data_IF_298440783649
#
_entry.id   IF_298440783649
#
_cell.length_a   1.000
_cell.length_b   1.000
_cell.length_c   1.000
_cell.angle_alpha   90.00
_cell.angle_beta   90.00
_cell.angle_gamma   90.00
#
_symmetry.space_group_name_H-M   'P 1'
#
loop_
_entity.id
_entity.type
_entity.pdbx_description
1 polymer ?
#
# COMPACT_ATOMS: atom_id res chain seq x y z
N UNK A 1 15.41 21.19 15.47
CA UNK A 1 15.18 21.46 13.40
C UNK A 1 14.41 20.01 13.25
N UNK A 2 13.46 20.24 11.62
CA UNK A 2 12.82 19.20 11.49
C UNK A 2 13.23 17.98 11.08
N UNK A 3 13.22 16.72 11.90
CA UNK A 3 13.69 15.51 11.48
C UNK A 3 13.69 15.06 10.22
N UNK A 4 14.32 13.87 9.64
CA UNK A 4 14.21 13.42 8.17
C UNK A 4 13.57 12.18 7.74
N UNK A 5 12.27 12.04 7.29
CA UNK A 5 11.78 10.78 7.11
C UNK A 5 12.10 10.58 5.60
N UNK A 6 12.54 9.31 5.81
CA UNK A 6 13.10 8.09 4.71
C UNK A 6 11.74 7.55 3.94
N UNK A 7 11.07 7.50 2.79
CA UNK A 7 10.27 7.26 2.38
C UNK A 7 10.81 5.84 1.17
N UNK A 8 10.76 4.76 1.17
CA UNK A 8 11.28 3.92 0.31
C UNK A 8 9.96 4.10 -0.87
N UNK A 9 10.12 3.86 -2.12
CA UNK A 9 8.50 4.09 -3.00
C UNK A 9 8.13 5.38 -3.24
N UNK A 10 8.88 6.64 -2.52
CA UNK A 10 8.71 7.83 -2.78
C UNK A 10 7.29 7.99 -4.39
N UNK A 11 7.99 7.96 -4.97
CA UNK A 11 7.79 8.17 -6.28
C UNK A 11 6.30 7.35 -7.01
N UNK A 12 5.98 6.51 -6.23
CA UNK A 12 4.95 5.47 -6.14
C UNK A 12 3.52 6.23 -5.81
N UNK A 13 2.26 6.04 -6.44
CA UNK A 13 1.33 6.53 -5.83
C UNK A 13 1.46 6.42 -4.83
N UNK A 14 0.93 5.92 -3.85
CA UNK A 14 1.06 5.86 -2.41
C UNK A 14 2.38 6.94 -1.55
N UNK A 15 3.08 6.91 -2.01
CA UNK A 15 4.58 7.38 -1.74
C UNK A 15 4.13 9.30 -1.59
N UNK A 16 3.42 9.23 -2.44
CA UNK A 16 3.18 11.13 -2.82
C UNK A 16 2.24 11.85 -1.66
N UNK A 17 1.55 10.85 -1.42
CA UNK A 17 0.25 10.54 -0.11
C UNK A 17 0.99 11.17 1.21
N UNK A 18 1.60 10.11 1.47
CA UNK A 18 2.83 9.30 2.67
C UNK A 18 3.40 11.06 2.98
N UNK A 19 4.33 11.35 2.00
CA UNK A 19 4.96 12.36 1.71
C UNK A 19 4.54 13.95 2.77
N UNK A 20 3.21 13.62 1.79
CA UNK A 20 2.91 14.89 2.43
C UNK A 20 2.14 14.87 3.59
N UNK A 21 1.75 13.51 4.59
CA UNK A 21 1.02 13.67 5.80
C UNK A 21 2.62 14.09 6.97
N UNK A 22 3.69 13.09 6.31
CA UNK A 22 5.01 13.64 6.52
C UNK A 22 5.25 14.89 6.86
N UNK A 23 5.26 15.35 5.78
CA UNK A 23 5.71 17.35 5.52
C UNK A 23 4.49 18.10 6.37
N UNK A 24 3.65 17.55 6.89
CA UNK A 24 2.41 18.38 7.24
C UNK A 24 2.91 17.84 8.69
N UNK A 25 3.43 16.98 9.37
CA UNK A 25 4.05 16.70 10.47
C UNK A 25 5.54 17.55 11.23
N UNK A 26 6.33 18.49 9.53
CA UNK A 26 7.56 19.10 9.75
C UNK A 26 8.86 17.89 9.80
N UNK A 27 8.41 16.86 9.00
CA UNK A 27 9.90 16.29 8.17
C UNK A 27 10.37 16.91 7.41
N UNK A 28 11.66 16.38 6.91
CA UNK A 28 12.08 16.58 5.44
C UNK A 28 12.47 15.40 5.37
N UNK A 29 11.17 15.36 3.99
CA UNK A 29 11.01 13.72 3.73
C UNK A 29 11.99 13.76 2.09
N UNK A 30 12.91 12.52 2.31
CA UNK A 30 13.70 12.08 1.31
C UNK A 30 13.14 10.69 1.01
N UNK A 31 13.27 10.68 -0.61
CA UNK A 31 13.11 10.05 -1.07
C UNK A 31 14.26 8.52 -1.64
N UNK A 32 13.93 6.87 -1.49
CA UNK A 32 14.98 6.34 -2.13
C UNK A 32 14.01 5.24 -2.80
N UNK A 33 14.32 4.82 -3.95
CA UNK A 33 14.07 3.90 -4.81
C UNK A 33 14.34 3.99 -6.34
N UNK A 34 14.02 3.34 -7.48
CA UNK A 34 14.37 3.02 -8.99
C UNK A 34 12.95 3.96 -9.28
N UNK A 35 13.03 5.45 -9.56
CA UNK A 35 12.83 6.28 -10.15
C UNK A 35 13.23 7.80 -10.88
N UNK A 36 12.57 8.52 -11.53
CA UNK A 36 13.46 10.22 -11.54
C UNK A 36 12.96 10.70 -10.61
N UNK A 37 13.88 11.73 -10.77
CA UNK A 37 14.31 12.75 -9.82
C UNK A 37 13.23 13.40 -9.05
N UNK A 38 12.50 13.39 -8.36
CA UNK A 38 11.08 14.54 -8.04
C UNK A 38 11.82 15.51 -7.09
N UNK A 39 11.93 16.44 -7.15
CA UNK A 39 12.36 18.08 -7.03
C UNK A 39 13.10 17.77 -6.28
N UNK A 40 14.70 17.18 -6.57
CA UNK A 40 16.20 16.90 -6.02
C UNK A 40 15.90 16.30 -4.73
N UNK A 41 14.42 15.64 -4.07
CA UNK A 41 14.17 14.96 -2.89
C UNK A 41 14.31 13.86 -3.06
N UNK A 42 14.62 12.93 -4.23
CA UNK A 42 14.50 11.33 -4.69
C UNK A 42 15.93 11.20 -5.05
N UNK A 43 16.44 10.26 -4.18
CA UNK A 43 17.78 9.74 -4.57
C UNK A 43 17.44 8.14 -5.19
N UNK A 44 17.74 7.79 -6.11
CA UNK A 44 17.64 6.71 -7.22
C UNK A 44 18.56 5.70 -6.53
N UNK A 45 18.23 5.00 -6.44
CA UNK A 45 18.54 3.12 -5.60
C UNK A 45 18.43 2.44 -6.36
N UNK A 46 18.77 1.38 -6.67
CA UNK A 46 18.43 -0.14 -6.62
C UNK A 46 18.47 -0.96 -5.21
N UNK A 47 17.59 -1.11 -4.21
CA UNK A 47 17.48 -1.53 -2.76
C UNK A 47 18.16 -2.98 -2.85
N UNK A 48 18.40 -3.66 -3.95
CA UNK A 48 18.92 -4.77 -4.00
C UNK A 48 20.84 -4.52 -3.90
N UNK A 49 20.77 -2.97 -4.46
CA UNK A 49 22.44 -2.42 -4.08
C UNK A 49 22.69 -2.29 -2.78
N UNK A 50 23.17 -3.27 -1.69
CA UNK A 50 23.45 -3.00 -0.21
C UNK A 50 24.51 -2.36 -0.25
N UNK A 51 25.70 -2.20 -0.81
CA UNK A 51 26.14 -1.42 -0.76
C UNK A 51 26.19 0.33 -1.35
N UNK A 52 26.05 0.25 -2.18
CA UNK A 52 24.77 1.79 -2.17
C UNK A 52 23.99 2.08 -1.67
N UNK A 53 22.76 1.79 -1.12
CA UNK A 53 22.02 1.90 -0.39
C UNK A 53 22.50 2.09 0.92
N UNK A 54 23.45 1.64 1.79
CA UNK A 54 24.33 1.20 2.89
C UNK A 54 24.55 2.74 2.89
N UNK A 55 25.68 3.16 1.73
CA UNK A 55 26.14 4.62 1.55
C UNK A 55 24.91 5.78 1.74
N UNK A 56 23.86 5.87 1.23
CA UNK A 56 23.07 6.39 1.11
C UNK A 56 21.90 7.01 2.71
N UNK A 57 21.73 5.56 2.87
CA UNK A 57 21.34 5.79 4.21
C UNK A 57 22.09 5.84 5.22
N UNK A 58 23.57 5.84 5.51
CA UNK A 58 24.27 6.19 6.62
C UNK A 58 24.50 8.05 5.96
N UNK A 59 23.89 8.21 4.93
CA UNK A 59 24.12 10.05 4.66
C UNK A 59 23.06 10.32 5.19
N UNK A 60 22.25 10.04 4.74
CA UNK A 60 20.88 10.76 5.56
C UNK A 60 20.23 10.49 7.06
N UNK A 61 20.67 9.12 7.75
CA UNK A 61 20.49 9.10 8.96
C UNK A 61 19.36 9.41 9.50
N UNK A 62 18.05 8.88 8.61
CA UNK A 62 16.49 9.07 8.91
C UNK A 62 16.27 9.17 10.42
N UNK A 63 15.77 9.92 10.76
CA UNK A 63 14.85 10.00 12.07
C UNK A 63 13.17 8.74 12.02
N UNK A 64 12.47 9.05 11.01
CA UNK A 64 11.84 7.43 10.98
C UNK A 64 11.42 7.40 9.57
N UNK A 65 11.04 6.03 9.11
CA UNK A 65 11.00 5.51 7.82
C UNK A 65 9.66 5.12 7.51
N UNK A 66 9.77 5.22 6.58
CA UNK A 66 8.01 4.74 5.52
C UNK A 66 8.58 3.79 4.21
N UNK A 67 9.08 1.93 4.34
CA UNK A 67 9.20 1.53 3.58
C UNK A 67 8.03 0.62 2.15
N UNK A 68 7.78 1.75 1.47
CA UNK A 68 6.55 1.55 0.59
C UNK A 68 7.16 0.71 -0.64
N UNK A 69 8.46 1.02 -1.17
CA UNK A 69 9.07 0.21 -2.46
C UNK A 69 8.68 -1.37 -2.17
N UNK A 70 8.39 -2.00 -3.42
CA UNK A 70 7.51 -2.72 -3.51
C UNK A 70 7.01 -3.65 -4.41
N UNK A 71 7.81 -4.71 -5.65
CA UNK A 71 6.71 -4.94 -6.92
C UNK A 71 5.45 -5.34 -6.56
N UNK A 72 4.42 -4.57 -6.34
CA UNK A 72 3.49 -5.61 -6.30
C UNK A 72 2.39 -6.60 -7.41
N UNK A 73 2.95 -6.19 -9.02
CA UNK A 73 2.08 -6.72 -9.86
C UNK A 73 3.14 -6.98 -11.05
N UNK A 74 2.71 -8.37 -11.04
CA UNK A 74 3.70 -8.29 -12.27
C UNK A 74 3.07 -9.31 -13.32
N UNK A 75 1.81 -8.82 -14.30
CA UNK A 75 1.33 -9.30 -15.57
C UNK A 75 2.21 -10.06 -16.59
N UNK A 76 3.59 -9.60 -16.57
CA UNK A 76 4.29 -10.59 -17.41
C UNK A 76 5.80 -10.74 -17.19
N UNK A 77 6.14 -10.31 -15.76
CA UNK A 77 6.95 -10.31 -15.70
C UNK A 77 8.01 -11.26 -14.71
N UNK A 78 9.69 -11.21 -14.74
CA UNK A 78 9.89 -12.61 -13.80
C UNK A 78 9.36 -12.32 -12.17
N UNK A 79 8.82 -13.46 -11.87
CA UNK A 79 8.72 -13.63 -10.34
C UNK A 79 9.87 -13.25 -9.64
N UNK A 80 11.25 -13.75 -10.28
CA UNK A 80 12.54 -13.56 -9.20
C UNK A 80 11.85 -11.97 -9.18
N UNK A 81 11.92 -10.63 -9.41
CA UNK A 81 11.77 -9.41 -9.00
C UNK A 81 10.87 -9.07 -7.89
N UNK A 82 9.75 -9.84 -7.85
CA UNK A 82 9.37 -10.24 -6.67
C UNK A 82 9.59 -10.30 -5.72
N UNK A 83 10.59 -11.40 -5.70
CA UNK A 83 11.59 -12.37 -4.40
C UNK A 83 11.94 -10.84 -3.94
N UNK A 84 13.32 -10.70 -4.72
CA UNK A 84 14.85 -10.12 -4.90
C UNK A 84 14.12 -8.82 -4.73
N UNK A 85 13.31 -7.69 -5.34
CA UNK A 85 12.94 -6.24 -4.48
C UNK A 85 11.98 -6.74 -3.12
N UNK A 86 11.12 -7.64 -2.84
CA UNK A 86 10.31 -7.02 -1.36
C UNK A 86 11.31 -7.85 -0.64
N UNK A 87 12.16 -8.88 -0.68
CA UNK A 87 12.90 -9.46 0.12
C UNK A 87 13.96 -9.20 0.55
N UNK A 88 15.04 -9.00 -0.53
CA UNK A 88 16.44 -9.10 -0.42
C UNK A 88 16.79 -7.50 -0.63
N UNK A 89 15.74 -6.86 -0.94
CA UNK A 89 15.73 -5.30 -0.88
C UNK A 89 15.15 -4.96 0.63
N UNK A 90 14.55 -5.14 1.00
CA UNK A 90 13.71 -4.73 2.23
C UNK A 90 15.00 -5.46 3.47
N UNK A 91 15.69 -6.49 3.64
CA UNK A 91 16.59 -7.02 4.01
C UNK A 91 18.08 -6.16 4.21
N UNK A 92 18.47 -5.42 2.91
CA UNK A 92 19.41 -4.35 3.14
C UNK A 92 18.87 -3.33 3.61
N UNK A 93 17.86 -2.56 3.14
CA UNK A 93 17.27 -1.66 4.25
C UNK A 93 17.29 -1.78 5.47
N UNK A 94 17.31 -2.84 6.10
CA UNK A 94 17.15 -2.73 7.30
C UNK A 94 18.61 -3.35 7.89
N UNK A 95 18.98 -3.58 7.24
CA UNK A 95 20.82 -3.97 8.03
C UNK A 95 21.17 -2.63 7.72
N UNK A 96 20.90 -1.51 6.52
CA UNK A 96 21.56 -0.17 6.77
C UNK A 96 20.99 0.60 7.52
N UNK A 97 19.66 0.15 7.94
CA UNK A 97 19.88 0.92 9.42
C UNK A 97 19.65 0.78 10.47
N UNK A 98 19.98 -0.59 11.00
CA UNK A 98 20.60 -0.80 11.85
C UNK A 98 22.00 -0.64 12.14
N UNK A 99 22.73 -0.40 10.86
CA UNK A 99 24.37 0.01 10.69
C UNK A 99 24.36 1.87 10.92
N UNK A 100 23.57 2.14 10.98
CA UNK A 100 23.11 4.11 11.30
C UNK A 100 23.92 3.84 12.26
N UNK A 101 24.44 5.11 12.62
CA UNK A 101 25.02 5.65 13.88
C UNK A 101 23.99 6.39 15.11
N UNK A 102 22.88 7.35 14.33
CA UNK A 102 21.84 7.16 14.86
C UNK A 102 20.31 6.44 14.56
N UNK A 103 19.98 5.61 15.31
CA UNK A 103 18.92 4.98 15.37
C UNK A 103 17.41 5.58 14.84
N UNK A 104 16.64 4.88 13.82
CA UNK A 104 16.18 5.07 13.29
C UNK A 104 14.65 5.28 14.78
N UNK A 105 13.93 6.06 14.84
CA UNK A 105 12.73 6.07 16.14
C UNK A 105 11.74 5.54 15.88
N UNK A 106 11.00 5.27 14.46
CA UNK A 106 10.00 3.93 13.87
C UNK A 106 10.49 3.98 12.54
N UNK A 107 10.50 2.48 11.67
CA UNK A 107 10.62 2.09 10.93
C UNK A 107 8.96 1.19 10.84
N UNK A 108 8.04 2.17 9.79
CA UNK A 108 7.01 1.43 9.48
C UNK A 108 7.44 1.05 7.70
N UNK A 109 6.78 -0.82 8.02
CA UNK A 109 7.06 -1.88 6.89
C UNK A 109 5.47 -2.20 5.99
N UNK A 110 5.49 -1.44 5.45
CA UNK A 110 4.18 -1.70 4.43
C UNK A 110 3.74 -3.27 3.69
N UNK A 111 3.28 -4.28 4.21
CA UNK A 111 2.93 -5.55 4.05
C UNK A 111 1.72 -5.58 3.10
N UNK A 112 0.90 -6.27 3.19
CA UNK A 112 -0.39 -6.27 2.72
C UNK A 112 -1.26 -6.62 3.64
N UNK A 113 -2.77 -6.67 3.45
CA UNK A 113 -3.73 -8.20 3.73
C UNK A 113 -4.05 -9.26 3.09
N UNK A 114 -3.32 -9.43 1.63
CA UNK A 114 -3.14 -10.52 0.90
C UNK A 114 -2.47 -11.48 1.68
N UNK A 115 -1.70 -11.45 2.73
CA UNK A 115 -1.23 -12.56 3.20
C UNK A 115 -1.98 -12.98 4.14
N UNK A 116 -3.21 -12.80 4.34
CA UNK A 116 -4.42 -13.31 5.06
C UNK A 116 -4.89 -14.85 3.85
N UNK A 117 -4.67 -14.84 2.57
CA UNK A 117 -5.15 -15.22 1.39
C UNK A 117 -6.57 -15.87 1.65
N UNK A 118 -7.30 -17.05 1.32
CA UNK A 118 -8.67 -17.30 1.46
C UNK A 118 -9.02 -17.36 3.16
N UNK A 119 -8.55 -17.23 4.16
CA UNK A 119 -9.33 -17.38 5.49
C UNK A 119 -10.74 -17.44 5.15
N UNK A 120 -11.34 -18.79 5.86
CA UNK A 120 -12.63 -18.75 6.36
C UNK A 120 -12.88 -18.21 7.47
N UNK A 121 -13.08 -17.06 7.25
CA UNK A 121 -13.82 -15.98 8.76
C UNK A 121 -14.15 -14.86 7.96
N UNK A 122 -15.52 -14.13 8.17
CA UNK A 122 -15.94 -13.16 7.89
C UNK A 122 -15.13 -11.90 8.02
N UNK A 123 -14.47 -11.59 9.05
CA UNK A 123 -13.48 -10.29 9.00
C UNK A 123 -12.40 -11.13 9.46
N UNK A 124 -11.70 -10.10 9.06
CA UNK A 124 -9.83 -10.19 9.35
C UNK A 124 -9.41 -9.61 10.31
N UNK A 125 -8.62 -9.74 11.04
CA UNK A 125 -8.03 -9.15 12.16
C UNK A 125 -6.72 -9.82 12.38
N UNK A 126 -5.47 -9.20 13.24
CA UNK A 126 -3.96 -9.13 13.09
C UNK A 126 -4.13 -10.87 13.90
N UNK A 127 -4.93 -11.37 14.29
CA UNK A 127 -5.09 -13.03 14.99
C UNK A 127 -4.90 -13.66 14.24
N UNK A 128 -5.25 -13.61 12.70
CA UNK A 128 -5.74 -14.40 11.82
C UNK A 128 -4.19 -15.20 11.12
N UNK A 129 -4.48 -16.01 11.05
CA UNK A 129 -3.04 -16.99 10.09
C UNK A 129 -2.95 -16.22 9.03
N UNK A 130 -1.62 -16.13 8.78
CA UNK A 130 -1.70 -15.89 7.38
C UNK A 130 -1.30 -16.96 6.36
N UNK A 131 -2.06 -17.18 5.30
CA UNK A 131 -2.24 -18.02 4.71
C UNK A 131 -2.23 -17.79 2.70
N UNK A 132 -0.39 -16.93 2.48
CA UNK A 132 -0.57 -16.75 1.75
C UNK A 132 -1.16 -17.35 0.01
N UNK A 133 -1.23 -17.28 -0.92
CA UNK A 133 -2.13 -17.93 -2.13
C UNK A 133 -1.33 -17.38 -3.55
N UNK A 134 -0.30 -16.29 -3.42
CA UNK A 134 0.32 -16.09 -4.56
C UNK A 134 1.88 -15.51 -4.29
N UNK A 135 2.87 -15.39 -4.87
CA UNK A 135 4.03 -14.93 -4.96
C UNK A 135 4.15 -13.44 -4.25
N UNK A 136 3.10 -12.53 -4.56
CA UNK A 136 3.42 -11.52 -4.44
C UNK A 136 3.08 -11.10 -2.26
N UNK A 137 1.66 -12.04 -2.36
CA UNK A 137 1.47 -12.08 -0.82
C UNK A 137 2.50 -13.52 0.02
N UNK A 138 3.43 -14.00 -0.31
CA UNK A 138 4.28 -15.14 0.11
C UNK A 138 5.48 -14.04 0.50
N UNK A 139 5.85 -12.99 -0.60
CA UNK A 139 6.85 -12.31 -0.44
C UNK A 139 6.89 -11.23 0.60
N UNK A 140 5.58 -11.17 1.02
CA UNK A 140 5.33 -9.73 1.92
C UNK A 140 5.33 -11.03 3.16
N UNK A 141 4.71 -11.90 3.59
CA UNK A 141 4.84 -12.86 4.57
C UNK A 141 6.35 -12.55 4.86
N UNK A 142 6.98 -13.21 3.99
CA UNK A 142 8.29 -13.43 4.05
C UNK A 142 9.58 -12.05 4.61
N UNK A 143 9.00 -10.74 3.98
CA UNK A 143 9.39 -9.76 4.82
C UNK A 143 8.53 -9.34 6.13
N UNK A 144 7.87 -9.81 6.26
CA UNK A 144 7.31 -9.80 7.79
C UNK A 144 7.81 -10.49 9.05
N UNK A 145 8.16 -11.86 8.15
CA UNK A 145 9.25 -13.25 9.25
C UNK A 145 10.80 -12.11 9.32
N UNK A 146 10.83 -11.52 8.29
CA UNK A 146 13.01 -11.42 7.77
C UNK A 146 12.46 -10.25 8.83
N UNK A 147 11.36 -9.13 8.72
CA UNK A 147 11.94 -8.08 9.71
C UNK A 147 11.81 -8.86 11.53
N UNK A 148 11.60 -9.83 11.12
CA UNK A 148 11.80 -9.82 13.11
C UNK A 148 13.22 -9.88 13.50
N UNK A 149 14.07 -10.25 12.71
CA UNK A 149 15.75 -10.70 12.95
C UNK A 149 16.21 -9.62 13.71
N UNK A 150 15.39 -7.86 12.84
CA UNK A 150 16.17 -6.50 13.45
C UNK A 150 15.21 -6.08 14.46
N UNK A 151 14.19 -6.81 15.26
CA UNK A 151 13.65 -6.28 16.38
C UNK A 151 13.83 -5.89 17.93
N UNK A 152 15.63 -6.43 17.81
CA UNK A 152 16.10 -5.61 18.87
C UNK A 152 17.08 -4.35 18.73
N UNK A 153 17.42 -4.19 17.38
CA UNK A 153 17.94 -3.17 17.08
C UNK A 153 16.82 -1.81 16.31
N UNK A 154 15.70 -1.95 15.99
CA UNK A 154 14.83 -1.24 14.97
C UNK A 154 13.40 -1.28 15.72
N UNK A 155 12.79 -0.03 16.05
CA UNK A 155 11.83 0.22 16.08
C UNK A 155 10.24 -0.02 15.31
N UNK A 156 10.84 -1.68 14.54
CA UNK A 156 9.50 -1.85 13.08
C UNK A 156 8.09 -2.15 14.04
N UNK A 157 7.18 -1.20 13.12
CA UNK A 157 5.81 -1.50 13.12
C UNK A 157 5.27 -2.02 11.64
N UNK A 158 4.80 -2.82 11.61
CA UNK A 158 4.11 -3.51 10.57
C UNK A 158 2.71 -3.39 10.07
N UNK A 159 2.34 -2.63 8.94
CA UNK A 159 1.10 -2.44 8.44
C UNK A 159 0.57 -3.37 7.35
N UNK A 160 -1.00 -4.00 7.15
CA UNK A 160 -1.00 -5.03 6.57
C UNK A 160 -2.46 -3.85 5.39
N UNK A 161 -2.13 -3.25 4.54
CA UNK A 161 -3.26 -2.08 4.10
C UNK A 161 -4.11 -3.37 3.34
N UNK A 162 -5.63 -3.31 3.75
CA UNK A 162 -6.77 -4.09 2.28
C UNK A 162 -6.80 -2.77 1.57
N UNK A 163 -7.16 -3.46 0.37
CA UNK A 163 -7.40 -2.50 -0.72
C UNK A 163 -7.46 -1.06 -0.42
N UNK A 164 -6.93 0.03 -1.23
CA UNK A 164 -7.19 1.19 -1.36
C UNK A 164 -7.22 1.66 -2.73
N UNK A 165 -7.39 3.20 -2.85
CA UNK A 165 -7.73 3.64 -4.38
C UNK A 165 -7.27 5.32 -4.17
N UNK A 166 -7.26 6.11 -5.17
CA UNK A 166 -7.07 7.34 -5.41
C UNK A 166 -6.96 8.00 -6.77
N UNK A 167 -6.68 9.14 -6.60
CA UNK A 167 -5.98 9.90 -7.98
C UNK A 167 -4.73 9.75 -8.14
N UNK A 168 -4.24 9.01 -9.56
CA UNK A 168 -3.12 8.81 -9.99
C UNK A 168 -2.27 7.45 -9.08
N UNK A 169 -3.42 6.43 -9.03
CA UNK A 169 -3.18 4.95 -9.24
C UNK A 169 -3.63 4.71 -10.38
N UNK A 170 -2.29 3.57 -11.25
CA UNK A 170 -2.19 2.92 -12.46
C UNK A 170 -3.57 2.87 -12.57
N UNK A 171 -3.86 2.48 -14.05
CA UNK A 171 -5.20 1.52 -14.62
C UNK A 171 -5.10 0.15 -14.56
N UNK A 172 -3.74 -0.46 -14.25
CA UNK A 172 -3.56 -1.65 -13.79
C UNK A 172 -4.53 -2.64 -12.77
N UNK A 173 -4.90 -1.16 -11.96
CA UNK A 173 -5.87 -1.62 -10.58
C UNK A 173 -7.27 -1.55 -11.29
N UNK A 174 -8.25 -2.31 -10.56
CA UNK A 174 -9.76 -2.39 -10.35
C UNK A 174 -10.50 -1.24 -10.81
N UNK A 175 -10.30 -0.25 -9.50
CA UNK A 175 -11.17 0.94 -9.37
C UNK A 175 -10.19 2.04 -10.19
N UNK A 176 -9.45 2.57 -10.38
CA UNK A 176 -8.87 3.17 -11.62
C UNK A 176 -9.11 2.96 -12.72
N UNK A 177 -8.96 1.30 -13.64
CA UNK A 177 -9.74 1.04 -14.22
C UNK A 177 -11.28 1.74 -14.84
N UNK A 178 -12.15 1.37 -13.71
CA UNK A 178 -13.56 1.51 -14.31
C UNK A 178 -13.68 3.05 -13.80
N UNK A 179 -13.13 3.87 -13.18
CA UNK A 179 -13.76 5.18 -13.38
C UNK A 179 -12.46 5.80 -14.52
N UNK A 180 -12.25 5.47 -15.43
CA UNK A 180 -11.36 5.51 -16.76
C UNK A 180 -12.02 5.35 -17.62
N UNK A 181 -12.82 4.16 -17.00
CA UNK A 181 -13.79 3.57 -18.33
C UNK A 181 -15.16 4.49 -18.16
N UNK A 182 -15.76 4.87 -17.04
CA UNK A 182 -16.55 5.95 -16.91
C UNK A 182 -16.40 7.24 -17.52
N UNK A 183 -15.22 7.81 -17.34
CA UNK A 183 -15.15 9.01 -17.39
C UNK A 183 -15.15 9.10 -18.64
N UNK A 184 -14.37 7.71 -19.29
CA UNK A 184 -14.29 8.09 -21.07
C UNK A 184 -15.89 7.87 -22.00
N UNK A 185 -16.45 7.80 -20.57
CA UNK A 185 -18.05 7.49 -21.28
C UNK A 185 -17.93 5.87 -22.31
N UNK A 186 -17.29 5.24 -21.66
CA UNK A 186 -17.35 3.58 -22.82
C UNK A 186 -18.26 2.54 -22.37
N UNK A 187 -18.78 2.09 -23.53
CA UNK A 187 -20.05 0.97 -23.49
C UNK A 187 -19.81 0.07 -22.53
N UNK A 188 -18.67 -0.53 -22.38
CA UNK A 188 -18.47 -1.48 -22.25
C UNK A 188 -16.86 -1.84 -20.91
N UNK A 189 -16.97 -2.86 -20.24
CA UNK A 189 -15.78 -3.14 -19.64
C UNK A 189 -15.30 -4.57 -19.36
N UNK A 190 -14.04 -4.82 -19.77
CA UNK A 190 -13.92 -6.27 -19.56
C UNK A 190 -13.60 -6.59 -18.10
N UNK A 191 -13.76 -7.75 -17.14
CA UNK A 191 -13.32 -8.02 -15.93
C UNK A 191 -13.30 -9.53 -15.42
N UNK A 192 -12.31 -9.95 -14.78
CA UNK A 192 -12.40 -11.25 -14.36
C UNK A 192 -12.94 -11.63 -13.64
N UNK A 193 -12.77 -11.91 -12.42
CA UNK A 193 -14.03 -12.46 -11.23
C UNK A 193 -14.47 -11.30 -10.91
N UNK A 194 -15.84 -11.50 -11.08
CA UNK A 194 -17.07 -10.08 -10.11
C UNK A 194 -17.79 -10.69 -9.01
N UNK A 195 -17.06 -11.59 -8.56
CA UNK A 195 -17.96 -12.38 -7.59
C UNK A 195 -16.98 -12.19 -6.44
N UNK A 196 -16.58 -10.62 -5.72
CA UNK A 196 -15.73 -10.54 -5.33
C UNK A 196 -15.62 -9.90 -4.45
N UNK A 197 -15.70 -9.50 -2.95
CA UNK A 197 -15.89 -8.86 -1.85
C UNK A 197 -14.87 -8.06 -1.03
N UNK A 198 -14.15 -6.97 -1.36
CA UNK A 198 -13.07 -5.80 -0.97
C UNK A 198 -13.90 -5.03 0.05
N UNK A 199 -12.91 -4.81 1.04
CA UNK A 199 -12.77 -3.77 1.65
C UNK A 199 -11.45 -2.83 0.75
N UNK A 200 -12.19 -1.47 0.53
CA UNK A 200 -11.56 -0.07 -0.04
C UNK A 200 -11.75 0.76 0.88
N UNK A 201 -10.31 1.46 0.82
CA UNK A 201 -9.89 2.63 1.65
C UNK A 201 -9.86 4.05 0.48
N UNK A 202 -9.79 4.97 1.05
CA UNK A 202 -9.19 5.95 0.47
C UNK A 202 -7.56 6.17 0.97
N UNK A 203 -6.57 6.65 0.04
CA UNK A 203 -5.14 6.38 -0.10
C UNK A 203 -5.10 7.48 1.21
N UNK A 204 -5.85 8.24 1.33
CA UNK A 204 -5.59 9.58 2.24
C UNK A 204 -5.79 9.15 3.69
N UNK A 205 -6.62 8.37 3.53
CA UNK A 205 -6.48 7.38 4.98
C UNK A 205 -5.41 6.50 5.30
N UNK A 206 -5.25 6.27 4.32
CA UNK A 206 -4.19 4.92 4.33
C UNK A 206 -2.67 5.92 4.80
N UNK A 207 -2.16 7.19 4.18
CA UNK A 207 -1.37 7.82 4.16
C UNK A 207 -1.26 8.68 5.84
N UNK A 208 -2.71 8.81 6.42
CA UNK A 208 -2.32 9.32 7.61
C UNK A 208 -2.50 8.12 8.62
N UNK A 209 -2.90 7.18 8.61
CA UNK A 209 -3.03 6.16 9.52
C UNK A 209 -1.24 5.87 9.57
N UNK A 210 -0.16 5.97 8.27
CA UNK A 210 1.38 5.76 8.18
C UNK A 210 1.82 6.39 9.11
N UNK A 211 1.69 8.01 8.67
CA UNK A 211 2.10 9.01 9.38
C UNK A 211 1.78 8.65 11.03
N UNK A 212 0.74 8.68 11.74
CA UNK A 212 0.34 8.56 12.93
C UNK A 212 0.99 6.76 13.91
N UNK A 213 0.91 5.80 12.78
CA UNK A 213 1.86 4.95 13.36
C UNK A 213 3.40 5.00 13.26
N UNK A 214 3.79 6.02 12.90
CA UNK A 214 5.28 6.45 13.27
C UNK A 214 5.23 6.64 14.49
N UNK A 215 4.09 7.66 15.19
CA UNK A 215 4.06 8.63 16.70
C UNK A 215 3.76 7.16 17.48
N UNK A 216 2.39 6.77 17.41
CA UNK A 216 1.89 5.77 18.35
C UNK A 216 2.22 4.58 18.28
N UNK A 217 2.53 3.78 16.81
CA UNK A 217 2.52 2.42 16.68
C UNK A 217 3.46 1.83 17.79
N UNK A 218 3.02 0.68 17.92
CA UNK A 218 3.70 -0.26 19.53
C UNK A 218 5.00 -1.00 18.36
N UNK A 219 6.49 -1.00 18.59
CA UNK A 219 7.45 -1.76 18.08
C UNK A 219 7.37 -3.59 18.23
N UNK A 220 7.50 -3.86 16.90
CA UNK A 220 6.76 -5.71 16.58
C UNK A 220 5.68 -5.56 16.84
N UNK A 221 4.74 -4.83 16.61
CA UNK A 221 3.32 -5.03 16.24
C UNK A 221 2.63 -4.98 14.57
N UNK A 222 1.63 -5.74 14.59
CA UNK A 222 1.49 -5.29 12.90
C UNK A 222 -0.34 -4.81 12.59
N UNK A 223 -0.52 -4.19 12.16
CA UNK A 223 -1.83 -3.28 12.42
C UNK A 223 -2.50 -3.61 10.61
N UNK A 224 -3.37 -4.10 11.11
CA UNK A 224 -4.66 -4.00 9.55
C UNK A 224 -5.14 -2.24 9.23
N UNK A 225 -4.68 -1.61 8.09
CA UNK A 225 -4.86 -0.57 7.75
C UNK A 225 -6.23 -0.77 6.96
N UNK A 226 -7.51 -0.78 7.29
CA UNK A 226 -8.70 -0.91 6.00
C UNK A 226 -10.32 -0.46 6.72
N UNK A 227 -11.17 0.27 5.55
CA UNK A 227 -12.42 0.85 6.57
C UNK A 227 -12.55 0.11 6.96
N UNK A 228 -13.11 -1.28 7.11
CA UNK A 228 -14.05 -2.15 7.82
C UNK A 228 -15.57 -2.11 7.11
N UNK A 229 -15.62 -1.70 5.77
CA UNK A 229 -16.83 -2.00 4.74
C UNK A 229 -16.06 -2.67 3.70
N UNK A 230 -17.09 -3.73 3.48
CA UNK A 230 -16.42 -4.31 2.22
C UNK A 230 -17.73 -3.85 0.69
N UNK A 231 -16.80 -3.78 -0.24
CA UNK A 231 -18.21 -3.71 -1.80
C UNK A 231 -17.93 -5.16 -2.46
N UNK A 232 -18.91 -5.05 -3.20
CA UNK A 232 -18.75 -6.12 -4.32
C UNK A 232 -18.38 -4.79 -5.21
N UNK A 233 -18.13 -5.99 -6.50
CA UNK A 233 -17.69 -4.99 -7.58
C UNK A 233 -19.03 -4.49 -8.17
N UNK A 234 -20.30 -4.73 -8.15
CA UNK A 234 -21.88 -4.51 -8.37
C UNK A 234 -22.22 -3.16 -7.73
N UNK A 235 -22.02 -3.16 -6.51
CA UNK A 235 -22.02 -1.85 -5.80
C UNK A 235 -20.63 -0.96 -5.88
N UNK A 236 -19.84 -0.81 -6.64
CA UNK A 236 -18.88 0.41 -6.89
C UNK A 236 -19.47 0.60 -8.39
N UNK A 237 -19.90 -0.29 -9.04
CA UNK A 237 -20.15 -0.26 -10.51
C UNK A 237 -21.66 0.84 -10.57
N UNK A 238 -22.60 0.08 -9.09
CA UNK A 238 -24.23 1.78 -9.25
C UNK A 238 -23.30 2.53 -8.73
N UNK A 239 -22.08 2.60 -7.68
CA UNK A 239 -21.59 4.40 -7.68
C UNK A 239 -21.61 4.87 -8.62
N UNK A 240 -20.23 3.87 -9.21
CA UNK A 240 -19.96 5.23 -10.50
C UNK A 240 -20.82 5.36 -11.69
N UNK A 241 -21.93 4.49 -11.85
CA UNK A 241 -23.05 4.71 -12.64
C UNK A 241 -24.08 5.57 -12.11
N UNK A 242 -24.03 5.59 -11.16
CA UNK A 242 -25.35 7.13 -10.63
C UNK A 242 -24.04 8.37 -10.88
N UNK A 243 -23.12 8.50 -10.68
CA UNK A 243 -21.68 9.28 -10.29
C UNK A 243 -21.69 10.15 -12.32
N UNK A 244 -21.56 9.25 -13.16
CA UNK A 244 -21.38 9.59 -14.50
C UNK A 244 -22.84 9.54 -15.25
N UNK A 245 -24.20 9.39 -14.88
CA UNK A 245 -25.17 8.98 -14.98
C UNK A 245 -25.68 8.46 -16.74
N UNK A 246 -24.82 6.62 -16.44
CA UNK A 246 -24.91 5.84 -17.20
C UNK A 246 -24.68 4.84 -16.68
N UNK A 247 -25.11 3.26 -17.64
CA UNK A 247 -24.41 2.13 -16.99
C UNK A 247 -23.69 1.76 -18.29
N UNK A 248 -22.58 1.10 -17.78
CA UNK A 248 -21.42 0.36 -18.60
C UNK A 248 -21.98 -1.65 -18.27
N UNK A 249 -21.66 -1.63 -20.08
CA UNK A 249 -21.86 -3.42 -19.87
C UNK A 249 -20.66 -4.03 -19.35
N UNK A 250 -20.35 -4.96 -18.64
CA UNK A 250 -19.44 -5.76 -18.09
C UNK A 250 -20.08 -7.50 -18.69
N UNK A 251 -18.47 -7.49 -19.16
CA UNK A 251 -17.95 -8.60 -19.93
C UNK A 251 -16.92 -9.30 -18.78
N UNK A 252 -17.24 -10.39 -18.81
CA UNK A 252 -16.04 -11.82 -18.40
C UNK A 252 -15.67 -12.20 -19.01
N UNK A 253 -14.34 -11.78 -19.25
CA UNK A 253 -13.15 -12.33 -19.92
C UNK A 253 -12.26 -13.43 -19.38
N UNK A 254 -12.28 -14.66 -19.72
CA UNK A 254 -11.69 -15.62 -18.85
C UNK A 254 -10.05 -15.28 -18.59
N UNK A 255 -9.38 -14.63 -19.31
CA UNK A 255 -8.25 -14.42 -19.58
C UNK A 255 -7.94 -13.16 -18.31
N UNK A 256 -8.43 -13.28 -17.72
CA UNK A 256 -8.44 -12.35 -16.63
C UNK A 256 -9.24 -12.63 -14.65
N UNK A 257 -9.64 -14.39 -15.45
CA UNK A 257 -10.04 -15.04 -14.28
C UNK A 257 -9.05 -15.45 -13.69
N UNK A 258 -8.49 -15.30 -12.03
CA UNK A 258 -7.91 -15.94 -11.20
C UNK A 258 -8.62 -17.22 -10.78
N UNK A 259 -7.72 -18.15 -10.79
CA UNK A 259 -8.24 -19.58 -10.32
C UNK A 259 -8.27 -19.68 -8.89
N UNK A 260 -7.11 -19.04 -8.02
CA UNK A 260 -7.82 -18.66 -6.65
C UNK A 260 -7.87 -17.67 -6.32
N UNK A 261 -8.59 -16.58 -6.78
CA UNK A 261 -9.41 -15.59 -6.38
C UNK A 261 -10.11 -15.86 -4.96
N UNK A 262 -9.30 -14.51 -3.91
CA UNK A 262 -9.54 -14.51 -2.63
C UNK A 262 -11.37 -13.44 -3.21
N UNK A 263 -12.36 -14.28 -1.94
CA UNK A 263 -13.84 -14.13 -2.33
C UNK A 263 -14.06 -13.06 -1.29
N UNK A 264 -13.35 -13.03 -0.88
CA UNK A 264 -13.82 -12.04 0.30
C UNK A 264 -12.61 -11.65 1.23
N UNK A 265 -12.61 -10.08 1.00
CA UNK A 265 -11.11 -9.72 1.78
C UNK A 265 -12.19 -8.50 2.76
N UNK A 266 -12.44 -8.58 3.81
CA UNK A 266 -12.60 -7.73 4.76
C UNK A 266 -11.86 -7.58 6.08
N UNK A 267 -11.90 -6.04 6.70
CA UNK A 267 -10.69 -6.11 7.83
C UNK A 267 -11.29 -5.83 8.88
N UNK A 268 -10.79 -5.99 9.84
CA UNK A 268 -11.17 -5.30 11.21
C UNK A 268 -9.51 -4.08 11.59
N UNK A 269 -10.42 -2.51 11.48
CA UNK A 269 -9.29 -1.89 11.89
C UNK A 269 -9.39 -1.34 13.86
N UNK A 270 -10.18 -2.31 14.30
CA UNK A 270 -10.19 -2.11 15.76
C UNK A 270 -8.63 -1.76 16.59
N UNK A 271 -8.06 -2.83 16.15
CA UNK A 271 -6.15 -2.95 16.74
C UNK A 271 -5.73 -1.17 16.45
N UNK A 272 -5.93 -0.64 15.59
CA UNK A 272 -5.37 0.42 14.48
C UNK A 272 -6.45 1.44 15.22
N UNK A 273 -7.65 2.19 15.41
CA UNK A 273 -8.42 3.10 16.07
C UNK A 273 -7.87 3.04 17.49
N UNK A 274 -7.60 2.25 18.75
CA UNK A 274 -7.29 1.79 19.34
C UNK A 274 -6.02 2.39 20.11
N UNK A 275 -5.52 2.32 18.64
CA UNK A 275 -3.49 2.83 18.75
C UNK A 275 -3.32 4.57 18.24
N UNK A 276 -4.10 4.64 17.32
CA UNK A 276 -4.02 5.83 16.78
C UNK A 276 -5.06 6.55 17.13
N UNK A 277 -6.34 6.10 17.27
CA UNK A 277 -7.42 6.98 17.70
C UNK A 277 -8.35 6.78 16.41
N UNK A 278 -9.36 7.33 16.28
CA UNK A 278 -10.36 7.17 15.05
C UNK A 278 -9.56 7.68 13.75
N UNK A 279 -9.75 6.83 12.98
CA UNK A 279 -9.38 6.93 11.58
C UNK A 279 -10.41 7.77 10.54
N UNK A 280 -9.35 8.96 9.72
CA UNK A 280 -10.46 9.51 8.84
C UNK A 280 -11.23 9.02 7.48
N UNK A 281 -12.36 8.82 8.27
CA UNK A 281 -13.25 8.15 7.53
C UNK A 281 -13.36 8.79 6.20
N UNK A 282 -13.19 8.57 5.19
CA UNK A 282 -13.69 8.52 3.60
C UNK A 282 -14.38 8.10 2.67
N UNK A 283 -15.78 8.11 2.78
CA UNK A 283 -16.73 6.90 2.06
C UNK A 283 -15.88 6.64 0.55
N UNK A 284 -16.21 5.42 0.34
CA UNK A 284 -15.75 4.77 -1.01
C UNK A 284 -16.37 5.69 -1.87
N UNK A 285 -17.85 6.25 -2.19
CA UNK A 285 -18.05 7.38 -3.04
C UNK A 285 -17.61 8.34 -3.05
N UNK A 286 -17.48 9.44 -2.31
CA UNK A 286 -16.70 9.86 -2.37
C UNK A 286 -15.02 10.28 -2.72
N UNK A 287 -14.36 8.89 -2.82
CA UNK A 287 -13.17 8.68 -3.12
C UNK A 287 -13.22 8.41 -4.60
N UNK A 288 -14.43 7.69 -4.97
CA UNK A 288 -14.91 7.80 -6.31
C UNK A 288 -15.43 8.55 -7.27
N UNK A 289 -15.87 9.62 -6.51
CA UNK A 289 -16.26 10.67 -7.20
C UNK A 289 -14.69 11.90 -7.33
N UNK A 290 -14.14 11.51 -6.20
CA UNK A 290 -12.80 12.67 -6.83
C UNK A 290 -12.38 12.21 -7.92
N UNK A 291 -11.64 10.90 -8.06
CA UNK A 291 -11.15 10.29 -8.82
C UNK A 291 -12.03 10.34 -10.52
N UNK A 292 -12.95 10.64 -10.07
CA UNK A 292 -13.98 10.82 -11.36
C UNK A 292 -13.82 12.40 -11.91
N UNK A 293 -14.17 13.03 -10.82
CA UNK A 293 -13.39 14.29 -11.12
C UNK A 293 -12.34 14.53 -12.34
N UNK A 294 -11.37 14.15 -11.17
CA UNK A 294 -10.06 14.64 -11.50
C UNK A 294 -9.63 14.08 -12.86
N UNK A 295 -10.61 12.94 -13.22
CA UNK A 295 -10.43 11.95 -15.12
C UNK A 295 -11.44 13.74 -15.76
N UNK A 296 -12.01 14.07 -15.41
CA UNK A 296 -13.14 14.64 -16.02
C UNK A 296 -12.97 16.21 -16.30
N UNK A 297 -11.76 16.80 -15.57
CA UNK A 297 -11.48 18.06 -15.42
C UNK A 297 -12.80 18.92 -15.00
N UNK A 298 -13.83 18.02 -13.90
CA UNK A 298 -14.64 18.86 -13.37
C UNK A 298 -14.72 18.81 -11.84
#
# INVERSE_FOLDING_TARGET
MAGTALVTGLAGFTGHYVARELEALGYEVVGLGQGGALDGRHLSVDLRDARRLGELVAEIQPQVVVHLAAVAFVAHGDVSDIYSSNIVGTRNLLAALAACKRRAEKVLLASSANVYGNAEVPVLDESCAVQPENDYAVSKCAMELLSRHWRDDLPIVVSRPFNYTGVGQSLSFLLPKLVDHFARRLPQVELGNIDVYRDFSDVRTVADAYARLLGAGESGEVYNVCSGVSYSIQDILLMLAELAGYSIDVHVNPAFVRANEVKRLAGSNRKLAATIGELKHIPLRDTLQWMYRAQTGQ
#
